data_IF_722734198895
#
_entry.id   IF_722734198895
#
_cell.length_a   1.000
_cell.length_b   1.000
_cell.length_c   1.000
_cell.angle_alpha   90.00
_cell.angle_beta   90.00
_cell.angle_gamma   90.00
#
_symmetry.space_group_name_H-M   'P 1'
#
loop_
_entity.id
_entity.type
_entity.pdbx_description
1 polymer ?
#
# COMPACT_ATOMS: atom_id res chain seq x y z
N UNK A 1 -12.72 3.31 26.30
CA UNK A 1 -11.77 3.15 25.81
C UNK A 1 -12.58 3.79 24.17
N UNK A 2 -11.51 4.94 23.92
CA UNK A 2 -11.96 5.41 22.55
C UNK A 2 -11.33 5.14 21.19
N UNK A 3 -12.14 5.15 20.31
CA UNK A 3 -11.63 3.99 19.22
C UNK A 3 -11.82 5.08 17.73
N UNK A 4 -10.78 5.03 16.59
CA UNK A 4 -10.77 5.72 15.63
C UNK A 4 -11.63 4.71 14.44
N UNK A 5 -12.43 5.27 14.05
CA UNK A 5 -13.69 4.20 13.30
C UNK A 5 -12.86 3.98 11.73
N UNK A 6 -13.00 2.83 11.19
CA UNK A 6 -12.65 2.54 9.61
C UNK A 6 -12.87 3.68 8.87
N UNK A 7 -14.37 4.36 8.82
CA UNK A 7 -14.57 5.67 7.92
C UNK A 7 -13.57 7.05 8.07
N UNK A 8 -13.49 7.12 9.38
CA UNK A 8 -12.08 8.00 9.89
C UNK A 8 -11.15 7.90 9.07
N UNK A 9 -10.32 7.06 9.61
CA UNK A 9 -8.77 6.28 8.92
C UNK A 9 -9.26 6.55 6.71
N UNK A 10 -10.12 6.27 6.78
CA UNK A 10 -10.37 6.12 5.27
C UNK A 10 -10.54 7.47 4.33
N UNK A 11 -11.11 8.52 5.76
CA UNK A 11 -11.44 10.13 5.20
C UNK A 11 -9.79 10.61 4.81
N UNK A 12 -9.17 10.34 5.91
CA UNK A 12 -7.57 10.88 6.27
C UNK A 12 -6.81 10.38 5.05
N UNK A 13 -6.92 9.00 4.62
CA UNK A 13 -6.06 8.88 3.65
C UNK A 13 -6.72 9.39 2.21
N UNK A 14 -8.08 9.53 2.57
CA UNK A 14 -8.90 10.41 1.02
C UNK A 14 -7.71 11.99 0.99
N UNK A 15 -8.37 12.47 2.35
CA UNK A 15 -7.54 13.76 2.20
C UNK A 15 -5.77 13.58 1.78
N UNK A 16 -5.04 12.58 1.96
CA UNK A 16 -3.43 12.63 1.22
C UNK A 16 -3.72 12.51 0.01
N UNK A 17 -4.54 11.51 -0.10
CA UNK A 17 -5.17 11.56 -1.90
C UNK A 17 -5.12 12.24 -2.78
N UNK A 18 -5.84 13.09 -1.82
CA UNK A 18 -6.30 14.80 -2.89
C UNK A 18 -5.05 15.69 -2.63
N UNK A 19 -4.58 15.53 -1.49
CA UNK A 19 -3.39 16.43 -1.72
C UNK A 19 -2.54 15.89 -2.36
N UNK A 20 -2.30 15.20 -2.77
CA UNK A 20 -1.51 14.09 -4.02
C UNK A 20 -1.39 14.65 -5.05
N UNK A 21 -2.62 14.47 -5.14
CA UNK A 21 -3.30 14.85 -6.64
C UNK A 21 -3.83 16.41 -6.93
N UNK A 22 -3.50 17.33 -5.73
CA UNK A 22 -3.27 18.82 -6.04
C UNK A 22 -1.87 19.14 -6.57
N UNK A 23 -1.73 18.83 -7.64
CA UNK A 23 -0.62 18.77 -8.02
C UNK A 23 0.10 20.37 -8.39
N UNK A 24 -0.66 20.57 -8.28
CA UNK A 24 -0.34 22.72 -8.72
C UNK A 24 0.37 23.34 -7.15
N UNK A 25 -0.32 22.75 -6.02
CA UNK A 25 0.16 23.41 -4.45
C UNK A 25 1.37 22.40 -3.70
N UNK A 26 1.08 21.05 -3.70
CA UNK A 26 1.72 19.47 -3.57
C UNK A 26 2.44 19.10 -4.38
N UNK A 27 3.94 18.32 -3.95
CA UNK A 27 4.77 17.69 -5.00
C UNK A 27 5.44 16.81 -3.67
N UNK A 28 5.35 15.78 -4.63
CA UNK A 28 5.83 14.51 -3.61
C UNK A 28 6.89 13.74 -3.90
N UNK A 29 8.26 13.06 -3.66
CA UNK A 29 9.29 12.61 -3.89
C UNK A 29 9.26 11.38 -2.82
N UNK A 30 9.94 10.82 -3.81
CA UNK A 30 10.50 9.58 -2.68
C UNK A 30 12.05 9.67 -3.15
N UNK A 31 13.03 9.79 -1.64
CA UNK A 31 14.10 9.81 -1.72
C UNK A 31 14.88 8.55 -1.77
N UNK A 32 16.23 8.62 -2.17
CA UNK A 32 17.09 7.30 -1.68
C UNK A 32 18.36 7.82 -1.45
N UNK A 33 19.05 7.14 0.25
CA UNK A 33 20.09 7.80 -0.25
C UNK A 33 21.26 6.89 1.22
N UNK A 34 21.70 7.22 1.38
CA UNK A 34 23.28 6.31 2.17
C UNK A 34 23.89 5.66 1.67
N UNK A 35 25.30 6.07 1.57
CA UNK A 35 26.21 4.69 0.66
C UNK A 35 26.56 4.03 2.18
N UNK A 36 26.89 4.48 2.85
CA UNK A 36 27.45 4.16 4.37
C UNK A 36 26.75 3.10 5.14
N UNK A 37 27.59 1.96 4.92
CA UNK A 37 27.02 0.55 6.02
C UNK A 37 26.52 1.13 7.27
N UNK A 38 25.76 0.56 7.44
CA UNK A 38 24.82 0.30 8.77
C UNK A 38 25.70 0.36 9.78
N UNK A 39 27.35 -1.08 9.73
CA UNK A 39 27.65 -1.43 10.98
C UNK A 39 28.49 -2.91 10.72
N UNK A 40 29.31 -3.40 11.11
CA UNK A 40 30.78 -4.37 10.85
C UNK A 40 29.59 -5.79 10.00
N UNK A 41 28.17 -5.55 10.12
CA UNK A 41 27.93 -6.91 9.58
C UNK A 41 26.52 -6.25 8.57
N UNK A 42 26.60 -4.84 7.80
CA UNK A 42 25.13 -3.81 7.11
C UNK A 42 24.11 -4.53 7.70
N UNK A 43 23.87 -4.42 8.45
CA UNK A 43 22.38 -4.70 9.08
C UNK A 43 21.39 -3.70 9.25
N UNK A 44 20.37 -3.51 8.81
CA UNK A 44 19.19 -2.54 8.59
C UNK A 44 19.04 -2.54 10.24
N UNK A 45 19.15 -1.33 11.01
CA UNK A 45 18.37 -1.13 12.32
C UNK A 45 16.91 -0.44 12.06
N UNK A 46 15.89 -0.81 13.03
CA UNK A 46 15.06 -0.73 13.19
C UNK A 46 14.90 1.32 12.58
N UNK A 47 14.28 1.42 12.02
CA UNK A 47 13.75 3.37 12.31
C UNK A 47 13.40 4.02 13.59
N UNK A 48 13.95 5.26 14.09
CA UNK A 48 13.67 5.70 15.55
C UNK A 48 12.83 7.01 14.88
N UNK A 49 12.10 7.13 15.45
CA UNK A 49 11.05 8.32 15.36
C UNK A 49 11.47 9.89 16.34
N UNK A 50 12.81 10.13 15.40
CA UNK A 50 13.31 11.38 15.99
C UNK A 50 14.36 12.09 15.13
N UNK A 51 14.25 13.25 15.40
CA UNK A 51 14.72 14.33 14.38
C UNK A 51 16.17 14.14 14.39
N UNK A 52 16.90 13.65 14.72
CA UNK A 52 18.75 13.07 14.33
C UNK A 52 18.29 12.44 13.22
N UNK A 53 17.51 10.99 13.22
CA UNK A 53 17.18 9.93 12.05
C UNK A 53 16.81 10.87 11.01
N UNK A 54 16.07 11.69 10.92
CA UNK A 54 15.49 12.83 10.05
C UNK A 54 16.69 13.37 9.30
N UNK A 55 17.44 13.91 10.21
CA UNK A 55 18.43 14.74 9.68
C UNK A 55 19.60 14.15 9.14
N UNK A 56 19.78 13.25 9.60
CA UNK A 56 20.99 12.26 9.33
C UNK A 56 21.05 11.97 7.49
N UNK A 57 19.26 11.06 7.62
CA UNK A 57 18.78 10.28 5.96
C UNK A 57 19.12 12.08 5.20
N UNK A 58 18.47 13.06 5.53
CA UNK A 58 18.83 14.17 4.66
C UNK A 58 20.46 14.54 4.31
N UNK A 59 21.15 14.74 5.47
CA UNK A 59 22.57 14.68 5.11
C UNK A 59 23.01 14.10 4.00
N UNK A 60 22.50 12.38 4.47
CA UNK A 60 23.04 11.78 2.89
C UNK A 60 22.25 11.44 1.81
N UNK A 61 21.39 12.31 1.97
CA UNK A 61 20.48 12.11 0.46
C UNK A 61 21.04 11.47 -0.89
N UNK A 62 20.81 11.16 -1.69
CA UNK A 62 21.54 11.38 -2.71
C UNK A 62 20.71 11.31 -3.92
N UNK A 63 19.24 11.50 -4.19
CA UNK A 63 18.55 11.66 -5.66
C UNK A 63 17.40 11.55 -4.82
N UNK A 64 16.43 12.29 -5.80
CA UNK A 64 14.78 12.40 -5.87
C UNK A 64 13.90 11.75 -6.75
N UNK A 65 12.85 11.17 -6.70
CA UNK A 65 12.07 11.28 -7.62
C UNK A 65 10.55 11.34 -7.01
N UNK A 66 9.78 12.23 -8.29
CA UNK A 66 8.53 12.43 -8.08
C UNK A 66 7.73 11.16 -7.59
N UNK A 67 6.98 11.33 -6.99
CA UNK A 67 5.82 10.40 -6.64
C UNK A 67 4.52 10.68 -8.12
N UNK A 68 4.46 9.72 -9.27
CA UNK A 68 4.03 9.77 -9.93
C UNK A 68 2.04 9.34 -9.63
N UNK A 69 2.54 7.97 -9.12
CA UNK A 69 1.26 7.36 -8.41
C UNK A 69 1.11 6.78 -7.34
N UNK A 70 -0.71 7.13 -7.00
CA UNK A 70 -1.24 6.66 -5.62
C UNK A 70 -2.12 6.28 -5.99
N UNK A 71 -2.62 4.95 -4.69
CA UNK A 71 -3.54 4.33 -4.70
C UNK A 71 -3.62 3.82 -3.09
N UNK A 72 -4.97 3.82 -2.87
CA UNK A 72 -5.88 2.34 -1.99
C UNK A 72 -5.43 1.14 -2.00
N UNK A 73 -5.00 0.25 -1.31
CA UNK A 73 -4.49 -0.75 -1.52
C UNK A 73 -5.01 -1.37 0.02
N UNK A 74 -5.27 -2.77 -0.47
CA UNK A 74 -5.62 -4.03 0.20
C UNK A 74 -4.78 -5.20 0.36
N UNK A 75 -4.40 -5.96 2.11
CA UNK A 75 -3.99 -7.05 2.00
C UNK A 75 -3.92 -8.23 0.44
N UNK A 76 -2.91 -8.68 0.01
CA UNK A 76 -3.28 -9.64 -1.03
C UNK A 76 -3.71 -11.22 -0.90
N UNK A 77 -4.73 -11.61 -0.75
CA UNK A 77 -5.29 -13.11 -0.55
C UNK A 77 -5.64 -13.70 -2.27
N UNK A 78 -4.73 -14.53 -2.67
CA UNK A 78 -5.32 -14.91 -3.82
C UNK A 78 -6.15 -16.10 -2.73
N UNK A 79 -7.19 -16.64 -3.95
CA UNK A 79 -7.68 -17.65 -4.14
C UNK A 79 -6.96 -18.86 -4.33
N UNK A 80 -7.39 -19.82 -2.93
CA UNK A 80 -6.60 -21.13 -3.14
C UNK A 80 -7.30 -22.38 -3.09
N UNK A 81 -7.85 -23.30 -3.86
CA UNK A 81 -8.40 -24.84 -3.32
C UNK A 81 -7.77 -25.55 -1.88
N UNK A 82 -8.98 -25.96 -1.16
CA UNK A 82 -8.45 -26.40 -0.03
C UNK A 82 -8.62 -25.60 1.04
N UNK A 83 -9.02 -24.26 0.61
CA UNK A 83 -8.71 -23.39 2.20
C UNK A 83 -10.09 -23.16 2.37
N UNK A 84 -10.40 -22.84 3.55
CA UNK A 84 -11.42 -22.18 4.44
C UNK A 84 -11.58 -20.87 3.78
N UNK A 85 -12.87 -20.37 3.76
CA UNK A 85 -13.15 -18.82 3.75
C UNK A 85 -14.18 -18.43 4.98
N UNK A 86 -13.88 -16.74 5.38
CA UNK A 86 -14.98 -16.75 5.96
C UNK A 86 -16.25 -15.94 5.25
N UNK A 87 -17.78 -16.03 5.35
CA UNK A 87 -18.32 -15.27 5.09
C UNK A 87 -17.78 -13.47 5.97
N UNK A 88 -18.49 -12.52 4.63
CA UNK A 88 -18.19 -10.74 5.08
C UNK A 88 -19.14 -11.35 6.53
N UNK A 89 -18.93 -10.36 7.47
CA UNK A 89 -19.01 -9.58 8.95
C UNK A 89 -18.91 -8.42 9.04
N UNK A 90 -20.21 -7.55 9.21
CA UNK A 90 -20.46 -6.37 9.89
C UNK A 90 -19.59 -5.97 11.07
N UNK A 91 -19.19 -7.37 12.05
CA UNK A 91 -18.67 -7.20 12.95
C UNK A 91 -16.93 -7.35 12.69
N UNK A 92 -16.51 -7.53 11.52
CA UNK A 92 -15.29 -7.99 11.38
C UNK A 92 -14.08 -6.69 11.56
N UNK A 93 -12.91 -6.26 12.30
CA UNK A 93 -12.30 -5.50 12.25
C UNK A 93 -11.50 -5.61 11.63
N UNK A 94 -10.37 -5.10 11.14
CA UNK A 94 -9.28 -5.27 10.13
C UNK A 94 -9.26 -6.43 9.24
N UNK A 95 -8.25 -6.87 8.71
CA UNK A 95 -7.50 -7.57 8.02
C UNK A 95 -7.35 -9.32 8.32
N UNK A 96 -8.54 -10.29 8.62
CA UNK A 96 -7.80 -11.78 9.18
C UNK A 96 -6.93 -12.16 8.34
N UNK A 97 -6.11 -12.54 8.86
CA UNK A 97 -4.95 -13.62 8.66
C UNK A 97 -5.29 -14.80 8.20
N UNK A 98 -6.35 -15.60 8.89
CA UNK A 98 -6.84 -16.22 9.04
C UNK A 98 -7.97 -16.90 8.13
N UNK A 99 -8.85 -17.09 7.12
CA UNK A 99 -10.20 -17.48 6.91
C UNK A 99 -10.72 -15.55 5.98
N UNK A 100 -9.85 -15.48 5.53
CA UNK A 100 -10.24 -14.27 4.54
C UNK A 100 -11.88 -14.26 4.18
N UNK A 101 -12.24 -12.99 4.17
CA UNK A 101 -13.77 -12.71 3.38
C UNK A 101 -13.58 -12.04 2.29
N UNK A 102 -12.69 -12.36 1.52
CA UNK A 102 -12.41 -11.64 0.00
C UNK A 102 -11.10 -12.59 -0.30
N UNK A 103 -11.22 -12.54 -2.04
CA UNK A 103 -10.28 -13.31 -2.73
C UNK A 103 -9.88 -12.81 -4.00
N UNK A 104 -8.88 -12.74 -4.36
CA UNK A 104 -8.18 -12.31 -6.21
C UNK A 104 -8.19 -13.83 -6.54
N UNK A 105 -9.06 -13.92 -7.60
CA UNK A 105 -8.81 -15.02 -8.93
C UNK A 105 -7.33 -14.73 -9.72
N UNK A 106 -6.87 -16.27 -10.70
CA UNK A 106 -6.34 -16.43 -11.07
C UNK A 106 -6.39 -15.01 -12.48
N UNK A 107 -7.17 -14.23 -12.65
CA UNK A 107 -7.64 -13.43 -14.15
C UNK A 107 -7.63 -11.94 -13.02
N UNK A 108 -6.82 -12.16 -11.84
CA UNK A 108 -7.15 -10.70 -11.09
C UNK A 108 -8.69 -9.73 -10.68
N UNK A 109 -9.45 -10.90 -10.81
CA UNK A 109 -10.83 -10.42 -10.21
C UNK A 109 -11.19 -10.51 -8.53
N UNK A 110 -11.32 -9.44 -8.18
CA UNK A 110 -11.54 -9.59 -6.64
C UNK A 110 -13.13 -10.15 -6.40
N UNK A 111 -13.03 -10.76 -5.40
CA UNK A 111 -14.86 -11.44 -4.70
C UNK A 111 -14.66 -11.43 -3.28
N UNK A 112 -16.02 -10.85 -3.16
CA UNK A 112 -16.03 -10.82 -1.98
C UNK A 112 -16.43 -12.10 -1.38
N UNK A 113 -16.95 -13.05 0.02
CA UNK A 113 -17.27 -13.52 0.24
C UNK A 113 -18.41 -13.69 1.27
N UNK A 114 -19.92 -13.92 0.68
CA UNK A 114 -20.62 -13.61 1.27
C UNK A 114 -21.55 -14.62 2.07
N UNK A 115 -21.23 -16.21 1.74
CA UNK A 115 -21.69 -17.14 2.62
C UNK A 115 -20.24 -18.07 2.37
N UNK A 116 -20.30 -18.83 3.69
CA UNK A 116 -19.36 -19.68 3.41
C UNK A 116 -19.80 -21.24 3.64
N UNK A 117 -19.26 -22.13 3.14
CA UNK A 117 -19.58 -23.22 3.09
C UNK A 117 -20.15 -23.93 4.20
N UNK A 118 -20.65 -24.64 4.24
CA UNK A 118 -20.92 -25.22 5.58
C UNK A 118 -21.42 -26.76 5.68
N UNK A 119 -21.11 -28.11 6.50
CA UNK A 119 -22.18 -29.21 6.51
C UNK A 119 -23.14 -29.28 7.31
N UNK A 120 -23.92 -30.76 7.69
CA UNK A 120 -24.54 -30.36 8.78
C UNK A 120 -24.80 -29.98 9.93
N UNK A 121 -23.99 -30.38 10.41
CA UNK A 121 -23.17 -30.06 11.76
C UNK A 121 -23.08 -28.36 12.15
N UNK A 122 -22.79 -27.40 10.87
CA UNK A 122 -22.51 -26.11 11.27
C UNK A 122 -20.65 -25.81 10.93
N UNK A 123 -19.75 -26.52 10.34
CA UNK A 123 -18.75 -26.56 10.50
C UNK A 123 -18.22 -25.98 9.39
N UNK A 124 -17.21 -25.31 8.97
CA UNK A 124 -16.56 -24.94 7.86
C UNK A 124 -16.31 -25.58 6.79
N UNK A 125 -16.21 -25.79 5.62
CA UNK A 125 -16.15 -26.62 4.16
C UNK A 125 -14.89 -25.62 3.70
N UNK A 126 -13.85 -26.42 2.97
CA UNK A 126 -12.72 -25.80 2.51
C UNK A 126 -13.52 -25.47 1.27
N UNK A 127 -13.37 -24.16 0.39
CA UNK A 127 -13.45 -24.10 -0.91
C UNK A 127 -12.45 -25.09 -1.99
N UNK A 128 -13.37 -25.55 -2.80
CA UNK A 128 -12.55 -26.03 -4.09
C UNK A 128 -13.08 -25.85 -5.16
N UNK A 129 -13.74 -24.68 -5.24
CA UNK A 129 -14.09 -23.85 -7.10
C UNK A 129 -13.41 -22.18 -6.59
N UNK A 130 -12.79 -22.16 -7.60
CA UNK A 130 -12.35 -20.84 -7.74
C UNK A 130 -13.45 -19.75 -8.23
N UNK A 131 -14.26 -18.43 -7.29
CA UNK A 131 -15.17 -18.09 -7.81
C UNK A 131 -14.43 -17.02 -9.13
N UNK A 132 -15.31 -16.88 -10.32
CA UNK A 132 -15.23 -17.09 -11.65
C UNK A 132 -16.76 -15.94 -12.38
N UNK A 133 -16.36 -15.73 -13.58
CA UNK A 133 -17.31 -15.41 -14.35
C UNK A 133 -18.35 -14.28 -14.04
N UNK A 134 -18.58 -13.86 -13.08
CA UNK A 134 -19.78 -13.37 -12.77
C UNK A 134 -19.72 -11.94 -12.29
N UNK A 135 -19.56 -11.12 -13.60
CA UNK A 135 -19.19 -9.57 -13.01
C UNK A 135 -20.07 -8.78 -13.23
N UNK A 136 -21.26 -9.35 -13.22
CA UNK A 136 -22.52 -8.27 -13.09
C UNK A 136 -22.84 -7.40 -11.72
N UNK A 137 -21.99 -8.23 -10.51
CA UNK A 137 -22.10 -7.28 -9.29
C UNK A 137 -23.35 -7.94 -8.67
N UNK A 138 -23.92 -9.14 -9.36
CA UNK A 138 -24.57 -10.30 -8.55
C UNK A 138 -24.28 -11.33 -7.46
N UNK A 139 -24.98 -11.56 -6.49
CA UNK A 139 -24.24 -12.78 -5.90
C UNK A 139 -24.90 -13.80 -6.23
N UNK A 140 -23.84 -14.71 -6.14
CA UNK A 140 -23.72 -15.72 -6.94
C UNK A 140 -23.02 -17.76 -5.82
N UNK A 141 -23.89 -18.46 -6.09
CA UNK A 141 -22.91 -19.75 -5.33
C UNK A 141 -22.21 -20.72 -6.06
N UNK A 142 -20.95 -20.97 -5.85
CA UNK A 142 -20.27 -21.68 -6.64
C UNK A 142 -20.74 -23.58 -6.34
N UNK A 143 -20.32 -24.41 -6.87
CA UNK A 143 -20.84 -26.12 -6.46
C UNK A 143 -20.17 -26.16 -5.26
N UNK A 144 -19.32 -25.26 -4.73
CA UNK A 144 -19.02 -26.01 -3.21
C UNK A 144 -20.11 -25.01 -2.50
N UNK A 145 -20.85 -24.86 -2.42
CA UNK A 145 -21.60 -24.10 -1.59
C UNK A 145 -20.91 -22.52 -0.73
N UNK A 146 -20.12 -21.92 -1.73
CA UNK A 146 -19.32 -20.96 -0.98
C UNK A 146 -20.52 -19.97 -2.13
N UNK A 147 -20.75 -18.91 -1.52
CA UNK A 147 -21.45 -17.73 -1.86
C UNK A 147 -20.37 -16.49 -2.47
N UNK A 148 -20.43 -15.77 -3.09
CA UNK A 148 -19.52 -14.89 -3.89
C UNK A 148 -19.66 -13.78 -4.48
N UNK A 149 -19.79 -12.75 -4.17
CA UNK A 149 -19.98 -11.46 -5.09
C UNK A 149 -19.04 -10.40 -5.54
N UNK A 150 -19.29 -10.56 -7.05
CA UNK A 150 -17.63 -10.07 -7.64
C UNK A 150 -18.24 -8.44 -7.01
N UNK A 151 -16.41 -7.26 -6.48
CA UNK A 151 -16.52 -6.53 -6.73
C UNK A 151 -15.54 -5.56 -7.80
N UNK A 152 -14.95 -6.07 -8.03
CA UNK A 152 -13.53 -5.52 -9.58
C UNK A 152 -12.30 -5.83 -10.00
N UNK A 153 -12.15 -5.86 -11.31
CA UNK A 153 -11.19 -6.56 -11.77
C UNK A 153 -10.15 -5.08 -11.47
N UNK A 154 -8.29 -6.10 -11.31
CA UNK A 154 -7.50 -5.28 -11.46
C UNK A 154 -7.00 -4.82 -12.87
N UNK A 155 -6.91 -3.70 -13.12
CA UNK A 155 -6.53 -3.61 -14.77
C UNK A 155 -4.65 -3.68 -14.89
N UNK A 156 -4.56 -4.04 -16.00
CA UNK A 156 -2.92 -4.52 -16.51
C UNK A 156 -1.91 -3.54 -15.78
N UNK A 157 -2.50 -1.98 -16.32
CA UNK A 157 -1.90 -0.50 -15.51
C UNK A 157 -2.06 -0.68 -13.95
N UNK A 158 -2.90 -1.10 -13.49
CA UNK A 158 -3.35 -0.87 -12.24
C UNK A 158 -2.10 -1.77 -11.65
N UNK A 159 -1.69 -3.53 -11.81
CA UNK A 159 -1.22 -4.28 -11.04
C UNK A 159 0.17 -4.07 -11.47
N UNK A 160 0.88 -3.53 -12.28
CA UNK A 160 2.11 -3.00 -12.89
C UNK A 160 2.32 -2.05 -12.00
N UNK A 161 1.69 -1.11 -11.42
CA UNK A 161 1.80 -0.03 -10.56
C UNK A 161 2.06 -0.03 -9.02
N UNK A 162 0.62 -0.78 -9.01
CA UNK A 162 0.37 -1.10 -7.29
C UNK A 162 0.65 -2.64 -7.02
N UNK A 163 0.45 -3.79 -8.05
CA UNK A 163 0.52 -4.86 -7.22
C UNK A 163 1.60 -5.12 -6.92
N UNK A 164 1.63 -5.70 -5.39
CA UNK A 164 3.01 -6.57 -5.00
C UNK A 164 2.44 -7.60 -4.30
N UNK A 165 3.57 -8.30 -3.59
CA UNK A 165 3.78 -9.72 -3.06
C UNK A 165 2.61 -9.46 -1.76
N UNK A 166 2.22 -8.66 -1.03
CA UNK A 166 1.50 -8.66 -0.11
C UNK A 166 0.48 -7.71 -0.39
N UNK A 167 -0.06 -6.77 -1.39
CA UNK A 167 -0.73 -5.78 -1.87
C UNK A 167 -1.54 -6.04 -2.78
N UNK A 168 -2.35 -5.36 -3.46
CA UNK A 168 -3.57 -5.56 -4.28
C UNK A 168 -4.08 -3.88 -4.32
N UNK A 169 -3.81 -3.38 -5.48
CA UNK A 169 -5.02 -2.06 -5.54
C UNK A 169 -6.13 -2.45 -5.07
N UNK A 170 -7.29 -1.23 -4.47
CA UNK A 170 -8.03 -1.23 -4.52
C UNK A 170 -8.65 0.44 -4.36
N UNK A 171 -9.68 0.27 -5.65
CA UNK A 171 -10.56 1.94 -5.63
C UNK A 171 -11.96 1.93 -5.37
N UNK A 172 -12.62 3.21 -5.75
CA UNK A 172 -13.28 3.91 -6.44
C UNK A 172 -13.89 4.16 -7.35
N UNK A 173 -14.21 3.88 -8.34
CA UNK A 173 -14.66 4.29 -9.95
C UNK A 173 -15.85 5.86 -9.67
N UNK A 174 -15.31 7.11 -10.48
CA UNK A 174 -16.05 8.12 -10.49
C UNK A 174 -16.62 8.15 -11.91
N UNK A 175 -16.32 7.33 -12.34
CA UNK A 175 -16.92 7.63 -13.87
C UNK A 175 -16.71 6.59 -14.83
N UNK A 176 -16.86 6.51 -16.27
CA UNK A 176 -16.74 5.17 -16.98
C UNK A 176 -14.92 4.84 -17.20
N UNK A 177 -14.22 6.10 -16.58
CA UNK A 177 -12.72 5.49 -17.05
C UNK A 177 -12.11 5.57 -18.08
N UNK A 178 -10.88 5.01 -18.17
CA UNK A 178 -10.24 5.12 -19.45
C UNK A 178 -9.89 3.46 -19.53
N UNK A 179 -10.08 2.23 -18.67
CA UNK A 179 -9.83 0.79 -18.95
C UNK A 179 -11.67 -0.05 -19.43
N UNK A 180 -11.46 -1.37 -19.86
CA UNK A 180 -12.94 -1.81 -19.68
C UNK A 180 -12.85 -2.44 -18.12
N UNK A 181 -12.13 -2.48 -16.91
CA UNK A 181 -12.16 -2.93 -15.93
C UNK A 181 -12.95 -1.62 -14.76
N UNK A 182 -12.79 -0.54 -15.44
CA UNK A 182 -13.21 0.58 -15.07
C UNK A 182 -14.97 0.89 -15.19
N UNK A 183 -15.27 0.02 -16.54
CA UNK A 183 -16.81 0.65 -16.79
C UNK A 183 -17.55 -1.06 -16.25
N UNK A 184 -16.50 -2.15 -16.10
CA UNK A 184 -17.28 -2.85 -15.26
C UNK A 184 -17.64 -2.94 -13.64
N UNK A 185 -16.25 -2.34 -13.56
CA UNK A 185 -16.76 -2.00 -11.60
C UNK A 185 -17.85 -0.69 -11.46
N UNK A 186 -17.41 0.43 -12.18
CA UNK A 186 -18.68 0.97 -12.29
C UNK A 186 -20.00 0.96 -12.30
N UNK A 187 -20.52 -0.41 -13.45
CA UNK A 187 -21.36 -1.24 -13.69
C UNK A 187 -21.94 -1.93 -12.41
N UNK A 188 -20.50 -2.77 -11.74
CA UNK A 188 -21.20 -3.03 -10.24
C UNK A 188 -21.70 -2.14 -9.10
N UNK A 189 -20.77 -1.21 -9.52
CA UNK A 189 -20.93 0.16 -8.00
C UNK A 189 -22.00 0.28 -8.86
N UNK A 190 -22.95 1.01 -9.66
CA UNK A 190 -24.31 1.27 -9.73
C UNK A 190 -25.29 0.19 -9.86
N UNK A 191 -25.21 -0.92 -9.66
CA UNK A 191 -25.85 -2.22 -9.33
C UNK A 191 -26.19 -2.30 -8.35
N UNK A 192 -25.36 -2.00 -7.13
CA UNK A 192 -25.08 -2.03 -5.77
C UNK A 192 -26.58 -1.56 -4.76
N UNK A 193 -27.09 -2.14 -4.62
CA UNK A 193 -28.64 -2.23 -2.93
C UNK A 193 -28.47 -1.79 -1.89
N UNK A 194 -28.47 -0.66 -1.33
CA UNK A 194 -28.67 0.11 -0.32
C UNK A 194 -29.55 -1.11 0.80
N UNK A 195 -28.82 -0.97 1.89
CA UNK A 195 -29.75 -2.32 2.90
C UNK A 195 -29.93 -2.89 2.75
N UNK A 196 -29.10 -4.18 1.75
CA UNK A 196 -28.76 -5.66 1.79
C UNK A 196 -28.61 -6.40 3.00
N UNK A 197 -29.16 -7.84 3.21
CA UNK A 197 -29.12 -8.20 4.20
C UNK A 197 -28.22 -9.26 4.06
N UNK A 198 -26.74 -9.16 3.99
CA UNK A 198 -25.95 -10.43 2.84
C UNK A 198 -26.05 -11.84 3.62
N UNK A 199 -25.90 -11.65 5.38
CA UNK A 199 -25.87 -12.73 6.01
C UNK A 199 -26.46 -13.00 6.87
N UNK A 200 -26.63 -13.80 8.04
CA UNK A 200 -26.58 -13.99 8.99
C UNK A 200 -25.84 -14.78 10.28
N UNK A 201 -25.58 -14.24 11.37
CA UNK A 201 -24.54 -14.56 12.36
C UNK A 201 -25.28 -15.11 13.17
N UNK A 202 -24.41 -16.60 13.46
CA UNK A 202 -25.45 -17.87 14.43
C UNK A 202 -24.84 -16.94 15.43
N UNK A 203 -24.99 -16.64 16.38
CA UNK A 203 -24.33 -16.13 17.94
C UNK A 203 -24.52 -17.48 18.58
N UNK A 204 -25.69 -18.03 19.00
CA UNK A 204 -25.84 -19.37 19.20
C UNK A 204 -26.78 -20.12 18.64
N UNK A 205 -26.90 -21.26 18.00
CA UNK A 205 -27.83 -22.60 17.60
C UNK A 205 -29.39 -22.71 18.81
N UNK A 206 -29.30 -22.22 20.00
CA UNK A 206 -30.41 -22.62 20.73
C UNK A 206 -29.89 -24.01 21.15
N UNK A 207 -31.30 -25.05 21.70
CA UNK A 207 -31.16 -26.11 22.40
C UNK A 207 -33.28 -26.56 22.26
N UNK A 208 -32.81 -27.66 21.99
CA UNK A 208 -34.13 -28.69 22.20
C UNK A 208 -35.43 -28.62 20.89
N UNK A 209 -34.91 -28.30 19.44
CA UNK A 209 -35.82 -27.76 18.63
C UNK A 209 -35.90 -29.09 18.00
N UNK A 210 -37.44 -29.24 18.01
CA UNK A 210 -38.38 -30.91 17.40
C UNK A 210 -38.34 -30.53 16.13
N UNK A 211 -38.68 -29.42 15.39
CA UNK A 211 -38.35 -29.07 13.94
C UNK A 211 -37.65 -28.03 13.66
N UNK A 212 -37.43 -27.88 12.49
CA UNK A 212 -36.95 -26.80 11.83
C UNK A 212 -37.74 -25.20 11.98
N UNK A 213 -37.45 -24.25 12.67
CA UNK A 213 -37.97 -22.95 12.99
C UNK A 213 -38.36 -22.23 11.40
N UNK A 214 -39.56 -21.94 11.62
CA UNK A 214 -39.77 -20.43 10.23
C UNK A 214 -38.92 -19.02 11.21
N UNK A 215 -37.90 -18.61 10.40
CA UNK A 215 -37.29 -17.84 10.87
C UNK A 215 -38.37 -16.42 9.81
N UNK A 216 -38.38 -15.36 10.44
CA UNK A 216 -39.14 -14.15 9.74
C UNK A 216 -37.81 -12.78 10.02
N UNK A 217 -37.66 -11.83 8.82
CA UNK A 217 -36.91 -10.59 8.92
C UNK A 217 -37.99 -10.18 9.48
N UNK A 218 -37.79 -9.27 10.29
CA UNK A 218 -38.63 -7.62 11.33
C UNK A 218 -37.73 -6.85 11.39
N UNK A 219 -37.87 -5.62 10.29
CA UNK A 219 -37.34 -4.33 10.29
C UNK A 219 -38.30 -3.60 9.04
N UNK A 220 -36.97 -2.49 8.85
CA UNK A 220 -37.65 -1.10 7.86
C UNK A 220 -37.04 -1.85 6.99
N UNK A 221 -36.91 -2.73 6.04
CA UNK A 221 -36.91 -3.34 4.79
C UNK A 221 -37.71 -4.00 4.21
N UNK A 222 -37.14 -4.83 3.07
CA UNK A 222 -38.09 -5.61 2.42
C UNK A 222 -37.41 -6.65 2.07
N UNK A 223 -37.97 -7.93 1.74
CA UNK A 223 -37.93 -8.91 1.04
C UNK A 223 -36.32 -9.87 1.19
N UNK A 224 -35.75 -9.31 2.37
CA UNK A 224 -34.87 -10.58 2.94
C UNK A 224 -35.47 -11.93 3.16
N UNK A 225 -34.45 -12.61 3.03
CA UNK A 225 -35.18 -14.24 3.49
C UNK A 225 -34.11 -14.80 4.52
N UNK A 226 -34.54 -15.76 5.06
CA UNK A 226 -33.92 -16.77 6.57
C UNK A 226 -34.20 -18.15 6.57
N UNK A 227 -33.52 -19.49 5.92
CA UNK A 227 -33.50 -20.66 6.15
C UNK A 227 -32.87 -20.61 6.88
N UNK A 228 -33.38 -21.53 7.69
CA UNK A 228 -32.53 -22.34 9.34
C UNK A 228 -32.36 -23.97 8.57
N UNK A 229 -31.19 -24.42 9.12
CA UNK A 229 -30.91 -25.83 9.16
C UNK A 229 -30.75 -26.51 10.39
N UNK A 230 -31.56 -27.92 11.11
CA UNK A 230 -30.77 -28.26 12.16
C UNK A 230 -29.67 -29.59 12.21
N UNK A 231 -29.06 -29.52 13.19
CA UNK A 231 -28.46 -30.30 13.48
C UNK A 231 -29.01 -31.03 15.15
N UNK A 232 -29.61 -32.17 14.73
CA UNK A 232 -30.14 -32.59 16.06
C UNK A 232 -31.05 -31.30 16.41
N UNK A 233 -31.20 -31.54 17.63
CA UNK A 233 -31.74 -30.72 18.64
C UNK A 233 -31.51 -29.07 18.44
N UNK A 234 -30.67 -28.64 17.42
CA UNK A 234 -29.71 -26.87 17.59
C UNK A 234 -30.25 -26.53 15.92
N UNK A 235 -29.99 -25.25 15.48
CA UNK A 235 -29.94 -24.87 14.53
C UNK A 235 -28.08 -24.86 14.24
N UNK A 236 -27.88 -25.38 13.05
CA UNK A 236 -26.61 -25.20 13.08
C UNK A 236 -26.15 -24.26 11.78
N UNK A 237 -27.21 -23.90 10.78
CA UNK A 237 -26.78 -22.73 10.02
C UNK A 237 -28.17 -21.98 9.16
N UNK A 238 -27.71 -21.00 9.02
CA UNK A 238 -28.76 -19.94 8.75
C UNK A 238 -28.23 -19.56 7.23
N UNK A 239 -29.16 -19.47 6.30
CA UNK A 239 -28.93 -19.04 4.80
C UNK A 239 -29.27 -18.32 4.54
N UNK A 240 -28.71 -17.32 3.53
CA UNK A 240 -29.91 -16.05 2.80
C UNK A 240 -30.37 -16.52 1.65
N UNK A 241 -31.53 -16.88 1.96
CA UNK A 241 -32.28 -17.83 0.85
C UNK A 241 -33.90 -17.74 1.12
N UNK A 242 -34.54 -18.17 0.29
CA UNK A 242 -35.84 -19.14 0.23
C UNK A 242 -36.17 -20.00 0.70
N UNK A 243 -37.21 -20.76 0.98
CA UNK A 243 -37.37 -22.35 0.54
C UNK A 243 -37.24 -23.24 -0.44
N UNK A 244 -36.91 -22.46 -1.48
CA UNK A 244 -36.82 -22.76 -3.24
C UNK A 244 -35.30 -22.67 -3.69
N UNK A 245 -34.27 -22.43 -2.33
CA UNK A 245 -32.87 -21.86 -2.34
C UNK A 245 -32.54 -20.94 -2.79
N UNK A 246 -33.33 -20.24 -3.57
CA UNK A 246 -33.46 -18.60 -4.20
C UNK A 246 -32.66 -17.79 -3.05
N UNK A 247 -31.28 -17.06 -3.49
CA UNK A 247 -30.82 -16.10 -2.64
C UNK A 247 -31.88 -14.80 -2.72
N UNK A 248 -32.19 -13.85 -1.44
CA UNK A 248 -32.91 -13.31 -0.99
C UNK A 248 -32.29 -11.89 0.06
N UNK A 249 -31.43 -11.51 -0.87
CA UNK A 249 -30.66 -10.41 -0.13
C UNK A 249 -31.52 -9.51 0.55
N UNK A 250 -32.93 -8.56 0.10
CA UNK A 250 -33.95 -8.00 0.27
C UNK A 250 -33.27 -6.47 0.02
N UNK A 251 -33.38 -5.56 0.54
CA UNK A 251 -33.19 -3.96 0.33
C UNK A 251 -33.76 -3.19 1.49
N UNK A 252 -32.89 -2.09 1.72
CA UNK A 252 -33.70 -0.39 2.46
C UNK A 252 -33.56 -1.19 3.93
N UNK A 253 -33.22 -2.08 4.33
CA UNK A 253 -32.73 -2.37 6.06
C UNK A 253 -31.61 -1.50 5.99
N UNK A 254 -32.08 -0.73 7.45
CA UNK A 254 -31.15 0.00 7.91
C UNK A 254 -30.89 -0.70 9.55
N UNK A 255 -31.92 -1.30 10.00
CA UNK A 255 -32.17 -2.10 11.32
C UNK A 255 -33.18 -2.86 10.87
N UNK A 256 -32.94 -4.45 11.61
CA UNK A 256 -33.38 -5.87 11.06
C UNK A 256 -33.07 -6.72 12.49
N UNK A 257 -34.54 -7.34 12.97
CA UNK A 257 -33.78 -8.93 13.76
C UNK A 257 -34.40 -9.86 13.29
N UNK A 258 -34.16 -11.19 13.70
CA UNK A 258 -34.98 -12.57 12.91
C UNK A 258 -35.81 -12.51 14.28
N UNK A 259 -36.97 -13.26 13.80
CA UNK A 259 -37.41 -14.09 14.64
C UNK A 259 -38.15 -15.04 14.45
N UNK A 260 -38.25 -16.43 15.32
CA UNK A 260 -38.43 -17.39 14.78
C UNK A 260 -40.21 -17.97 15.58
N UNK A 261 -40.30 -18.82 14.44
CA UNK A 261 -42.03 -19.23 15.21
C UNK A 261 -41.69 -20.63 14.82
N UNK A 262 -42.49 -21.85 15.64
CA UNK A 262 -42.21 -23.10 15.86
C UNK A 262 -41.33 -23.94 16.08
N UNK A 263 -41.06 -25.29 16.09
CA UNK A 263 -39.68 -26.09 16.35
C UNK A 263 -39.40 -25.82 17.75
N UNK A 264 -40.76 -25.21 18.86
CA UNK A 264 -40.94 -25.63 19.97
C UNK A 264 -39.35 -26.04 20.63
N UNK A 265 -38.31 -24.84 20.65
CA UNK A 265 -36.78 -25.03 21.28
C UNK A 265 -37.12 -24.91 23.17
N UNK A 266 -36.14 -25.80 23.81
CA UNK A 266 -36.29 -25.20 25.15
C UNK A 266 -35.30 -23.94 25.41
N UNK A 267 -34.65 -23.47 24.61
CA UNK A 267 -33.94 -22.26 24.62
C UNK A 267 -33.63 -21.86 22.61
N UNK A 268 -34.44 -20.85 22.87
CA UNK A 268 -34.03 -20.41 21.52
C UNK A 268 -32.65 -20.10 20.52
N UNK A 269 -32.75 -20.21 19.56
CA UNK A 269 -31.21 -19.53 18.75
C UNK A 269 -31.32 -18.21 18.68
N UNK A 270 -30.03 -17.35 18.99
CA UNK A 270 -29.74 -15.95 18.89
C UNK A 270 -29.21 -15.48 17.48
N UNK A 271 -29.85 -15.23 16.46
CA UNK A 271 -29.40 -14.76 15.52
C UNK A 271 -29.51 -13.38 14.92
N UNK A 272 -28.74 -13.09 14.15
CA UNK A 272 -28.47 -11.67 14.30
C UNK A 272 -27.89 -11.45 12.58
N UNK A 273 -29.02 -10.78 11.80
CA UNK A 273 -28.63 -10.34 10.45
C UNK A 273 -27.27 -9.33 9.99
N UNK A 274 -26.85 -9.80 9.28
CA UNK A 274 -25.41 -8.92 8.64
C UNK A 274 -26.14 -8.24 7.08
N UNK A 275 -25.64 -6.63 8.05
CA UNK A 275 -25.83 -5.78 6.75
C UNK A 275 -24.37 -5.71 5.86
N UNK A 276 -24.51 -5.59 4.46
CA UNK A 276 -24.04 -5.03 3.51
C UNK A 276 -23.08 -3.84 4.04
N UNK A 277 -22.67 -2.88 3.57
CA UNK A 277 -21.76 -1.66 3.45
C UNK A 277 -22.66 -0.84 3.42
N UNK A 278 -22.46 0.45 3.37
CA UNK A 278 -23.53 1.46 3.50
C UNK A 278 -23.62 1.71 1.83
N UNK A 279 -24.43 1.90 0.90
CA UNK A 279 -24.96 2.04 -0.04
C UNK A 279 -24.86 0.41 -0.75
N UNK A 280 -25.06 -0.46 0.03
CA UNK A 280 -24.88 -1.92 -0.41
C UNK A 280 -23.06 -2.08 -0.67
N UNK A 281 -23.30 -3.69 -0.80
CA UNK A 281 -21.54 -3.92 -1.41
C UNK A 281 -21.47 -4.41 -2.73
N UNK A 282 -20.40 -3.72 -3.07
CA UNK A 282 -19.56 -3.73 -4.30
C UNK A 282 -20.29 -2.12 -4.96
N UNK A 283 -21.13 -0.98 -4.19
CA UNK A 283 -20.81 0.27 -3.91
C UNK A 283 -19.26 1.32 -4.09
N UNK A 284 -18.75 0.83 -3.19
CA UNK A 284 -17.55 1.17 -3.19
C UNK A 284 -16.44 0.23 -2.29
N UNK A 285 -15.93 -0.80 -3.28
CA UNK A 285 -14.72 -1.72 -2.62
C UNK A 285 -14.20 -1.66 -1.66
N UNK A 286 -13.83 -0.36 -1.58
CA UNK A 286 -12.51 0.38 -0.64
C UNK A 286 -13.16 0.34 0.99
N UNK A 287 -14.86 0.16 1.00
CA UNK A 287 -15.47 -0.08 2.55
C UNK A 287 -15.30 -1.45 2.45
N UNK A 288 -16.33 -2.16 1.29
CA UNK A 288 -16.64 -3.41 1.45
C UNK A 288 -15.06 -3.84 2.05
N UNK A 289 -13.73 -3.78 1.22
CA UNK A 289 -12.68 -4.82 1.76
C UNK A 289 -12.26 -4.03 3.07
N UNK A 290 -12.79 -3.13 3.52
CA UNK A 290 -11.98 -2.22 4.60
C UNK A 290 -10.48 -1.31 4.59
N UNK A 291 -10.04 -1.02 3.62
CA UNK A 291 -9.34 -0.61 3.11
C UNK A 291 -8.98 1.03 4.04
N UNK A 292 -8.09 1.04 4.69
CA UNK A 292 -6.69 1.50 5.61
C UNK A 292 -5.64 1.76 5.26
N UNK A 293 -5.12 1.34 3.88
CA UNK A 293 -3.64 2.27 3.81
C UNK A 293 -3.89 2.23 2.26
N UNK A 294 -2.30 3.29 2.02
CA UNK A 294 -2.14 3.81 0.83
C UNK A 294 -0.97 2.79 0.61
N UNK A 295 -1.23 3.11 -1.07
CA UNK A 295 0.47 2.80 -1.70
C UNK A 295 1.00 4.36 -2.75
N UNK A 296 2.11 4.41 -2.17
CA UNK A 296 2.70 5.38 -3.07
C UNK A 296 4.05 4.45 -4.34
N UNK A 297 3.97 4.80 -5.50
CA UNK A 297 5.16 3.78 -6.24
C UNK A 297 5.46 4.97 -6.99
N UNK A 298 6.83 4.51 -7.57
CA UNK A 298 7.85 4.81 -8.10
C UNK A 298 9.13 3.71 -9.03
N UNK A 299 9.15 4.12 -10.10
CA UNK A 299 10.15 3.40 -10.59
C UNK A 299 11.63 4.06 -10.96
N UNK A 300 12.48 4.47 -10.48
CA UNK A 300 13.73 5.06 -10.76
C UNK A 300 14.51 3.69 -11.59
N UNK A 301 14.58 4.41 -12.93
CA UNK A 301 15.35 3.69 -14.52
C UNK A 301 16.64 4.35 -14.21
N UNK A 302 17.84 3.22 -14.36
CA UNK A 302 19.11 3.57 -14.40
C UNK A 302 19.14 4.66 -13.89
N UNK A 303 20.65 5.57 -14.74
CA UNK A 303 20.99 6.99 -14.10
C UNK A 303 19.65 7.84 -14.37
N UNK A 304 18.85 7.82 -14.82
CA UNK A 304 17.35 8.43 -14.90
C UNK A 304 18.07 10.23 -15.12
N UNK A 305 18.42 10.48 -16.04
CA UNK A 305 18.88 11.82 -16.56
C UNK A 305 20.26 12.32 -15.56
N UNK A 306 21.24 11.64 -15.38
CA UNK A 306 22.11 11.62 -13.83
C UNK A 306 22.00 11.75 -13.05
N UNK A 307 20.70 12.09 -12.57
CA UNK A 307 20.49 12.02 -10.86
C UNK A 307 20.39 10.80 -10.25
N UNK A 308 20.41 9.75 -10.65
CA UNK A 308 20.55 8.52 -9.79
C UNK A 308 21.50 7.99 -9.69
N UNK A 309 22.75 7.94 -8.79
CA UNK A 309 24.12 7.52 -8.52
C UNK A 309 24.04 5.93 -9.10
N UNK A 310 24.76 5.26 -9.82
CA UNK A 310 24.92 3.60 -9.94
C UNK A 310 26.57 3.60 -9.89
N UNK A 311 26.85 2.30 -9.36
CA UNK A 311 27.61 1.89 -8.94
C UNK A 311 28.30 1.83 -7.55
N UNK A 312 27.14 2.69 -6.91
CA UNK A 312 27.00 2.58 -5.56
C UNK A 312 25.42 1.82 -4.59
N UNK A 313 25.64 1.67 -3.52
CA UNK A 313 24.30 1.23 -3.08
C UNK A 313 23.82 2.92 -2.41
N UNK A 314 22.61 2.26 -2.14
CA UNK A 314 21.56 2.82 -0.82
C UNK A 314 21.08 2.20 -0.05
N UNK A 315 20.61 2.72 1.34
CA UNK A 315 19.69 1.67 2.60
C UNK A 315 18.85 2.23 2.94
N UNK A 316 18.46 3.92 2.76
CA UNK A 316 17.50 4.46 3.26
C UNK A 316 16.66 5.00 2.00
N UNK A 317 15.10 4.75 2.33
CA UNK A 317 14.11 5.24 1.56
C UNK A 317 13.39 6.30 2.14
N UNK A 318 13.07 7.78 1.60
CA UNK A 318 11.96 8.67 2.54
C UNK A 318 11.09 9.55 1.43
N UNK A 319 9.84 9.65 1.78
CA UNK A 319 9.08 10.42 1.11
C UNK A 319 9.27 11.62 1.54
N UNK A 320 9.34 12.71 1.01
CA UNK A 320 9.46 14.13 0.98
C UNK A 320 7.96 14.79 1.00
N UNK A 321 7.63 15.87 1.10
CA UNK A 321 6.48 16.98 0.56
C UNK A 321 7.59 17.86 0.32
N UNK A 322 7.12 18.66 -1.08
CA UNK A 322 7.43 20.22 -1.11
C UNK A 322 9.24 20.82 -1.04
N UNK A 323 9.95 19.50 -0.75
CA UNK A 323 11.55 19.75 -1.46
C UNK A 323 11.75 21.05 -2.22
N UNK A 324 12.87 21.58 -1.71
CA UNK A 324 13.17 22.80 -2.61
C UNK A 324 13.90 22.30 -3.68
N UNK A 325 14.30 23.88 -4.31
CA UNK A 325 14.89 23.33 -5.28
C UNK A 325 16.34 24.85 -5.03
N UNK A 326 17.53 23.74 -4.63
CA UNK A 326 18.76 24.23 -4.56
C UNK A 326 19.06 26.16 -5.00
N UNK A 327 18.73 26.45 -6.00
CA UNK A 327 19.44 27.53 -6.64
C UNK A 327 18.27 28.68 -6.41
N UNK A 328 16.86 27.85 -6.96
CA UNK A 328 15.63 29.04 -6.99
C UNK A 328 14.57 29.42 -5.57
N UNK A 329 14.97 28.21 -4.45
CA UNK A 329 14.25 28.25 -3.34
C UNK A 329 12.81 28.31 -3.55
N UNK A 330 12.31 27.81 -4.63
CA UNK A 330 11.24 27.64 -4.11
C UNK A 330 10.85 25.63 -4.79
N UNK A 331 9.81 25.32 -4.64
CA UNK A 331 9.15 24.07 -4.75
C UNK A 331 10.05 23.69 -5.87
N UNK A 332 10.64 22.50 -5.41
CA UNK A 332 11.40 21.28 -6.94
C UNK A 332 9.79 20.83 -7.85
N UNK A 333 10.20 20.88 -9.33
CA UNK A 333 9.24 20.78 -10.03
C UNK A 333 9.91 19.75 -10.78
N UNK A 334 10.79 19.46 -11.06
CA UNK A 334 11.91 17.87 -12.08
C UNK A 334 11.02 16.95 -11.68
N UNK A 335 11.22 15.90 -12.45
CA UNK A 335 10.79 14.55 -12.15
C UNK A 335 11.44 13.46 -11.26
N UNK A 336 13.04 14.16 -11.48
CA UNK A 336 14.15 13.87 -10.77
C UNK A 336 15.24 14.98 -10.54
N UNK A 337 16.05 14.54 -9.13
CA UNK A 337 16.86 15.54 -8.90
C UNK A 337 17.71 15.10 -7.42
N UNK A 338 19.08 15.58 -8.31
CA UNK A 338 20.54 14.62 -7.39
C UNK A 338 20.15 16.15 -6.23
N UNK A 339 20.65 15.50 -4.88
CA UNK A 339 20.93 15.63 -3.47
C UNK A 339 22.21 16.16 -3.46
N UNK A 340 23.40 15.53 -4.19
CA UNK A 340 24.43 15.86 -3.95
C UNK A 340 25.27 16.79 -4.34
N UNK A 341 26.44 17.64 -3.28
CA UNK A 341 27.16 18.46 -4.08
C UNK A 341 28.33 18.05 -4.84
N UNK A 342 28.43 18.35 -5.71
CA UNK A 342 29.62 18.20 -6.90
C UNK A 342 30.68 19.00 -6.94
N UNK A 343 32.13 18.31 -6.87
CA UNK A 343 33.36 19.15 -7.33
C UNK A 343 33.77 19.14 -8.30
N UNK A 344 34.27 19.72 -9.24
CA UNK A 344 34.85 19.76 -10.45
C UNK A 344 36.27 19.93 -10.67
N UNK A 345 37.08 18.93 -11.20
CA UNK A 345 38.69 18.77 -11.46
C UNK A 345 38.88 19.40 -12.42
N UNK A 346 40.27 20.05 -12.51
CA UNK A 346 41.05 20.74 -13.49
C UNK A 346 42.14 19.57 -13.90
N UNK A 347 43.13 19.47 -12.94
CA UNK A 347 43.99 17.86 -13.10
C UNK A 347 43.73 17.14 -12.21
N UNK A 348 44.30 15.92 -12.41
CA UNK A 348 44.08 14.73 -11.38
C UNK A 348 42.58 14.21 -11.70
N UNK A 349 41.97 13.83 -10.45
CA UNK A 349 41.52 12.53 -10.61
C UNK A 349 41.05 11.70 -11.71
N UNK A 350 42.01 10.89 -12.52
CA UNK A 350 41.59 9.89 -13.23
C UNK A 350 42.92 9.48 -12.95
N UNK A 351 42.65 7.95 -13.86
CA UNK A 351 44.38 6.89 -14.73
C UNK A 351 44.36 6.78 -12.60
N UNK A 352 45.72 6.77 -12.50
CA UNK A 352 46.24 6.18 -10.87
C UNK A 352 45.96 7.07 -9.68
N UNK A 353 45.73 8.66 -10.22
CA UNK A 353 44.85 9.35 -9.00
C UNK A 353 43.08 9.11 -9.05
N UNK A 354 42.21 8.19 -9.70
CA UNK A 354 41.11 8.69 -9.78
C UNK A 354 40.58 7.99 -8.22
N UNK A 355 39.50 9.19 -7.98
CA UNK A 355 38.53 8.99 -6.98
C UNK A 355 37.70 7.49 -6.93
N UNK A 356 37.73 6.98 -5.86
CA UNK A 356 36.79 6.05 -5.63
C UNK A 356 35.71 6.52 -4.76
N UNK A 357 34.42 5.89 -5.30
CA UNK A 357 32.87 5.88 -4.36
C UNK A 357 33.38 4.80 -3.17
N UNK A 358 32.81 6.18 -1.74
CA UNK A 358 32.70 5.44 -0.23
C UNK A 358 33.95 6.09 0.24
N UNK A 359 34.91 6.73 -0.34
CA UNK A 359 35.87 7.25 0.52
C UNK A 359 36.05 8.40 0.40
N UNK A 360 36.82 9.09 1.73
CA UNK A 360 36.55 10.08 2.47
C UNK A 360 37.98 11.08 1.75
N UNK A 361 37.28 12.20 1.31
CA UNK A 361 37.93 13.25 0.59
C UNK A 361 37.92 14.23 2.04
N UNK A 362 39.38 14.85 1.54
CA UNK A 362 39.75 16.46 2.15
C UNK A 362 40.22 17.20 1.41
N UNK A 363 40.20 18.67 1.20
CA UNK A 363 40.87 19.99 1.08
C UNK A 363 41.83 20.32 1.83
N UNK A 364 43.04 20.17 0.87
CA UNK A 364 44.13 20.85 1.38
C UNK A 364 44.32 21.78 2.09
N UNK A 365 43.92 22.92 1.64
CA UNK A 365 43.45 24.18 1.71
C UNK A 365 42.57 24.55 2.90
N UNK A 366 41.85 24.12 2.40
CA UNK A 366 40.30 24.39 3.71
C UNK A 366 40.20 23.65 4.95
N UNK A 367 40.72 22.35 4.65
CA UNK A 367 40.28 21.45 5.77
C UNK A 367 39.05 20.82 5.75
N UNK A 368 38.42 21.30 4.36
CA UNK A 368 37.36 20.46 4.53
C UNK A 368 36.83 18.92 3.79
N UNK A 369 36.18 18.52 4.59
CA UNK A 369 35.76 16.76 4.24
C UNK A 369 34.40 16.63 3.57
N UNK A 370 34.32 15.20 3.18
CA UNK A 370 33.32 14.63 2.21
C UNK A 370 33.29 13.37 2.15
N UNK A 371 32.38 12.95 2.27
CA UNK A 371 31.82 11.68 1.42
C UNK A 371 31.86 11.41 0.01
N UNK A 372 32.32 10.14 -0.91
CA UNK A 372 32.44 10.20 -2.49
C UNK A 372 31.02 9.19 -2.21
N UNK A 373 30.29 10.11 -3.07
CA UNK A 373 28.50 8.66 -3.83
C UNK A 373 28.94 8.29 -5.17
N UNK A 374 29.41 9.38 -5.86
CA UNK A 374 29.51 8.83 -7.49
C UNK A 374 30.97 9.94 -8.12
N UNK A 375 31.27 8.97 -8.76
CA UNK A 375 32.36 9.48 -9.64
C UNK A 375 32.27 9.63 -11.39
N UNK A 376 32.62 10.68 -11.96
CA UNK A 376 32.08 10.30 -13.98
C UNK A 376 33.75 11.66 -13.95
N UNK A 377 34.60 10.92 -14.29
CA UNK A 377 35.53 11.71 -14.69
C UNK A 377 35.96 12.60 -13.75
N UNK A 378 36.23 14.10 -14.35
CA UNK A 378 36.68 14.82 -13.10
C UNK A 378 35.86 15.53 -12.52
N UNK A 379 34.57 14.59 -12.31
CA UNK A 379 33.39 15.52 -11.61
C UNK A 379 33.67 14.02 -10.34
N UNK A 380 33.45 15.10 -9.27
CA UNK A 380 33.00 13.71 -7.78
C UNK A 380 31.71 14.42 -6.99
N UNK A 381 30.78 13.66 -6.66
CA UNK A 381 29.67 13.55 -6.11
C UNK A 381 29.96 13.21 -4.39
N UNK A 382 29.36 13.80 -3.59
CA UNK A 382 29.84 13.65 -2.48
C UNK A 382 28.64 14.82 -1.26
N UNK A 383 28.50 14.25 -0.46
CA UNK A 383 27.94 14.13 1.12
C UNK A 383 28.45 14.32 2.35
N UNK A 384 28.17 15.41 2.91
CA UNK A 384 28.99 15.73 4.42
C UNK A 384 27.99 15.43 5.59
N UNK A 385 28.31 14.92 6.53
CA UNK A 385 27.31 14.54 7.94
C UNK A 385 28.46 14.69 9.26
N UNK A 386 27.48 14.19 10.08
CA UNK A 386 28.40 14.74 11.61
C UNK A 386 29.76 14.59 11.81
N UNK A 387 29.95 13.46 10.63
CA UNK A 387 31.76 12.86 11.42
C UNK A 387 32.70 13.94 10.17
N UNK A 388 32.17 13.82 8.78
CA UNK A 388 32.77 15.16 7.96
C UNK A 388 32.83 16.39 8.56
N UNK A 389 32.02 16.87 9.69
CA UNK A 389 31.59 17.93 9.16
C UNK A 389 31.13 19.20 8.20
N UNK A 390 30.41 19.94 8.54
CA UNK A 390 29.90 21.11 7.09
C UNK A 390 30.75 22.20 6.63
N UNK A 391 30.97 22.51 5.35
CA UNK A 391 31.71 23.69 5.06
C UNK A 391 31.58 23.23 3.34
N UNK A 392 32.00 24.32 2.98
CA UNK A 392 32.66 24.13 1.62
C UNK A 392 34.19 24.20 1.16
N UNK A 393 34.80 23.63 0.17
CA UNK A 393 35.67 23.26 -0.44
C UNK A 393 36.36 24.87 -1.03
N UNK A 394 37.51 25.32 -1.18
CA UNK A 394 38.24 26.32 -1.86
C UNK A 394 38.20 25.69 -3.72
N UNK A 395 37.91 27.10 -4.38
CA UNK A 395 38.24 26.99 -5.34
C UNK A 395 39.94 26.92 -6.17
N UNK A 396 39.99 25.91 -6.57
CA UNK A 396 41.58 25.82 -7.06
C UNK A 396 42.67 24.90 -5.75
N UNK A 397 41.98 24.73 -4.78
CA UNK A 397 42.72 23.63 -4.12
C UNK A 397 42.71 22.19 -4.23
N UNK A 398 43.62 21.46 -4.10
CA UNK A 398 44.28 20.49 -3.33
C UNK A 398 43.17 19.65 -2.96
N UNK A 399 42.46 18.51 -3.52
CA UNK A 399 42.09 17.92 -3.01
C UNK A 399 42.15 16.11 -3.12
N UNK A 400 42.27 15.37 -1.43
CA UNK A 400 43.14 14.38 -1.92
C UNK A 400 42.09 13.36 -1.08
N UNK A 401 41.73 12.08 -0.83
CA UNK A 401 41.36 10.81 -0.63
C UNK A 401 42.13 10.61 0.68
N UNK A 402 41.74 10.79 2.10
CA UNK A 402 42.23 10.19 3.21
C UNK A 402 42.16 8.82 3.19
N UNK A 403 42.35 8.09 2.61
CA UNK A 403 41.99 6.43 2.43
C UNK A 403 42.47 5.41 1.04
N UNK A 404 43.05 6.46 0.54
CA UNK A 404 42.68 6.09 -0.92
C UNK A 404 43.96 6.53 -1.89
N UNK A 405 44.22 6.80 -3.14
CA UNK A 405 44.99 7.14 -4.08
C UNK A 405 44.67 8.51 -4.83
N UNK A 406 43.36 8.95 -4.56
CA UNK A 406 42.56 9.67 -5.36
C UNK A 406 42.94 11.35 -4.89
N UNK A 407 43.55 11.88 -6.07
CA UNK A 407 43.72 13.05 -5.72
C UNK A 407 43.74 13.99 -7.05
N UNK A 408 43.40 15.45 -6.87
CA UNK A 408 43.49 16.25 -7.83
C UNK A 408 43.64 17.86 -7.53
N UNK A 409 43.66 18.60 -8.26
CA UNK A 409 43.12 19.84 -8.56
C UNK A 409 42.31 20.35 -8.42
N UNK A 410 40.96 21.06 -7.81
CA UNK A 410 39.58 21.81 -8.38
C UNK A 410 39.71 22.66 -9.28
N UNK A 411 38.49 23.02 -10.47
CA UNK A 411 38.89 24.13 -11.14
C UNK A 411 39.07 25.79 -10.39
N UNK A 412 39.39 26.37 -11.10
CA UNK A 412 39.71 27.84 -10.18
C UNK A 412 38.30 28.40 -9.62
N UNK A 413 37.36 28.40 -10.73
CA UNK A 413 36.23 29.26 -10.09
C UNK A 413 34.87 29.02 -10.64
N UNK A 414 34.90 27.40 -10.83
CA UNK A 414 33.81 26.83 -10.90
C UNK A 414 34.06 25.58 -10.81
N UNK A 415 34.84 25.48 -9.23
CA UNK A 415 34.73 23.64 -9.44
C UNK A 415 33.99 23.29 -8.33
N UNK A 416 32.97 24.33 -7.62
CA UNK A 416 32.11 23.86 -6.48
C UNK A 416 30.63 24.41 -7.30
N UNK A 417 30.03 22.54 -7.43
CA UNK A 417 28.12 22.71 -8.14
C UNK A 417 27.52 22.53 -6.93
N UNK A 418 26.26 22.99 -6.82
CA UNK A 418 25.44 22.72 -5.87
C UNK A 418 24.36 21.96 -6.39
N UNK A 419 24.01 21.23 -5.05
CA UNK A 419 22.70 19.98 -5.89
C UNK A 419 21.53 20.86 -6.36
N UNK A 420 20.71 19.64 -7.02
CA UNK A 420 19.52 20.56 -7.31
C UNK A 420 18.68 20.67 -6.54
N UNK A 421 18.46 19.79 -5.64
CA UNK A 421 17.51 19.82 -4.43
C UNK A 421 18.16 19.83 -3.27
N UNK A 422 17.54 21.20 -2.30
CA UNK A 422 18.05 21.29 -1.45
C UNK A 422 17.37 20.27 0.25
N UNK A 423 18.51 19.47 0.52
CA UNK A 423 18.06 18.24 1.12
C UNK A 423 16.88 18.40 2.18
N UNK A 424 17.72 19.52 2.96
CA UNK A 424 17.66 20.34 4.52
C UNK A 424 15.59 20.59 4.34
N UNK A 425 15.36 21.14 2.97
CA UNK A 425 14.47 21.39 3.34
C UNK A 425 12.79 20.30 2.98
N UNK A 426 11.44 21.31 2.94
CA UNK A 426 10.05 20.30 2.63
C UNK A 426 10.37 19.49 3.76
N UNK A 427 8.60 18.57 4.11
CA UNK A 427 8.56 17.82 4.97
C UNK A 427 9.19 16.61 4.64
N UNK A 428 9.93 16.18 5.94
CA UNK A 428 10.24 14.24 5.78
C UNK A 428 9.09 13.54 6.67
N UNK A 429 8.36 12.96 5.40
CA UNK A 429 6.86 12.09 5.92
C UNK A 429 7.01 10.30 6.10
N UNK A 430 8.24 9.89 5.73
CA UNK A 430 8.11 8.52 6.29
C UNK A 430 9.83 8.31 5.72
N UNK A 431 10.21 7.52 6.30
CA UNK A 431 11.71 7.15 6.86
C UNK A 431 11.93 5.22 6.82
N UNK A 432 12.28 4.80 5.83
CA UNK A 432 12.56 3.24 5.86
C UNK A 432 14.31 2.87 6.30
N UNK A 433 14.43 2.19 6.95
CA UNK A 433 16.02 1.86 6.59
C UNK A 433 16.23 0.14 6.05
N UNK A 434 16.97 0.42 5.00
CA UNK A 434 17.16 -1.12 4.01
C UNK A 434 18.47 -1.60 4.23
N UNK A 435 18.56 -2.63 3.91
CA UNK A 435 19.94 -3.35 3.61
C UNK A 435 20.33 -2.81 2.19
N UNK A 436 21.26 -3.35 2.01
CA UNK A 436 22.31 -2.20 0.69
C UNK A 436 21.43 -2.53 -0.41
N UNK A 437 21.37 -1.57 -1.80
CA UNK A 437 20.79 -2.13 -2.65
C UNK A 437 22.03 -1.07 -4.06
N UNK A 438 22.30 -2.35 -4.42
CA UNK A 438 23.54 -1.75 -5.26
C UNK A 438 22.89 -1.27 -6.96
N UNK A 439 23.03 -0.15 -7.34
CA UNK A 439 22.20 0.35 -8.55
C UNK A 439 23.25 0.22 -9.71
N UNK A 440 22.66 -0.69 -10.70
CA UNK A 440 23.39 -0.57 -12.18
C UNK A 440 22.74 0.14 -12.92
N UNK A 441 23.30 0.61 -14.38
CA UNK A 441 22.90 2.09 -15.20
C UNK A 441 21.71 1.11 -15.69
N UNK A 442 21.75 -0.23 -16.36
CA UNK A 442 20.51 -0.75 -16.67
C UNK A 442 19.30 -1.39 -16.17
N UNK A 443 19.36 -1.14 -14.53
CA UNK A 443 18.65 -1.74 -13.54
C UNK A 443 17.32 -0.85 -13.33
N UNK A 444 16.47 -1.12 -12.97
CA UNK A 444 15.25 0.12 -12.29
C UNK A 444 14.91 -1.05 -11.33
N UNK A 445 14.68 0.05 -10.52
CA UNK A 445 13.93 -0.25 -8.55
C UNK A 445 12.32 -0.12 -9.18
N UNK A 446 11.55 -1.03 -8.04
CA UNK A 446 10.30 -0.83 -8.51
C UNK A 446 9.54 -0.70 -6.64
N UNK A 447 10.33 0.68 -6.14
CA UNK A 447 10.40 1.26 -4.83
C UNK A 447 8.37 1.43 -4.69
N UNK A 448 8.09 0.72 -3.62
CA UNK A 448 6.28 0.90 -3.16
C UNK A 448 6.64 0.83 -1.49
N UNK A 449 6.03 2.48 -1.53
CA UNK A 449 5.32 2.76 0.20
C UNK A 449 4.22 2.08 0.17
N UNK A 450 4.08 1.58 1.16
CA UNK A 450 2.70 1.23 2.35
C UNK A 450 2.62 2.06 3.15
N UNK A 451 1.71 2.95 3.30
CA UNK A 451 1.48 3.94 4.91
C UNK A 451 0.06 3.42 5.49
N UNK A 452 0.09 2.42 6.66
CA UNK A 452 -1.00 2.28 7.10
C UNK A 452 -1.50 3.01 8.34
N UNK A 453 -2.83 3.58 8.34
CA UNK A 453 -3.62 4.03 9.64
C UNK A 453 -4.25 3.32 10.74
#
# INVERSE_FOLDING_TARGET
MAIVTSKFKREMIQLLLNDFNDSASNKYYIGIGRSDDWNATDTAPAVENHDVEARLFRNSLQSVKKVSDISFVVPRRNWSSGTTYSAYNDKQVGYPTNNPYYVMNDNNQVYICVQQAKNAEGEALNSTIQPSGNTSGTTFITSDDYGWKFLYSISALDASKFMAANFIPVKKQFGSGTQASDAEQLAVQNAAVDGEIIGYALDSGGEGYTSTPTLTIVGDGTKAKAVAALNGTSISKVDVQDSASTLCLGSGYTNAIVTQSGGSPTKPAKIRPIFASKNGAGSDPRQDLRSSNIMLAVKPAGTESDDFVVGNDFRQVGLFRNILDSSAGTIFTSATGIALKQLVFSSGASGDDAFTPDKNIIGLSSGIKGIIDKVDGTNVWYHQNDQTGYGNFTHGEAVEETDGNGEGTLHGSSSLVLPEVESLTGDLLYIDNRGAVTRASDQTEDIKIVIQL
#
